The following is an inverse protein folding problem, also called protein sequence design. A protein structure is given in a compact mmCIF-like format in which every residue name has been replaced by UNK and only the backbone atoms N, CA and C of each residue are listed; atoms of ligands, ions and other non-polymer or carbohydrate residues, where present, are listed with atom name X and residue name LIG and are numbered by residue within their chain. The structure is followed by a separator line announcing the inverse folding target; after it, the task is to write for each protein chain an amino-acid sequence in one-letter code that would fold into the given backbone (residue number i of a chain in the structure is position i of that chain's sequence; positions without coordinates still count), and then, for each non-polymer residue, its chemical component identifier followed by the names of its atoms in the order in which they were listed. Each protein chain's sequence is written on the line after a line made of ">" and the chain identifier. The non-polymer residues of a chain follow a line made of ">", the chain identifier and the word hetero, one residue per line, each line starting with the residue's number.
data_IF_855227560168
#
_entry.id   IF_855227560168
#
_cell.length_a   1.000
_cell.length_b   1.000
_cell.length_c   1.000
_cell.angle_alpha   90.00
_cell.angle_beta   90.00
_cell.angle_gamma   90.00
#
_symmetry.space_group_name_H-M   'P 1'
#
loop_
_entity.id
_entity.type
_entity.pdbx_description
1 polymer ?
#
# COMPACT_ATOMS: atom_id res chain seq x y z
N UNK A 1 52.04 -6.17 -36.95
CA UNK A 1 50.38 -6.82 -36.76
C UNK A 1 49.47 -6.39 -38.11
N UNK A 2 47.86 -7.24 -38.41
CA UNK A 2 47.39 -7.03 -39.57
C UNK A 2 45.84 -7.14 -39.43
N UNK A 3 45.04 -5.70 -40.10
CA UNK A 3 43.96 -5.45 -40.08
C UNK A 3 43.94 -6.68 -40.59
N UNK A 4 42.53 -7.58 -40.34
CA UNK A 4 41.72 -8.82 -41.04
C UNK A 4 40.79 -7.88 -41.75
N UNK A 5 40.12 -6.64 -41.71
CA UNK A 5 38.99 -5.60 -42.64
C UNK A 5 40.08 -5.37 -43.94
N UNK A 6 41.08 -4.67 -43.92
CA UNK A 6 41.53 -4.11 -45.32
C UNK A 6 43.01 -4.71 -45.67
N UNK A 7 43.57 -5.40 -45.36
CA UNK A 7 44.63 -6.21 -45.63
C UNK A 7 46.23 -5.38 -45.32
N UNK A 8 45.97 -4.30 -44.55
CA UNK A 8 47.24 -3.28 -44.37
C UNK A 8 48.04 -4.24 -43.11
N UNK A 9 49.03 -3.98 -43.20
CA UNK A 9 50.28 -4.83 -42.07
C UNK A 9 51.15 -3.66 -41.71
N UNK A 10 51.23 -3.66 -40.54
CA UNK A 10 52.24 -2.90 -39.86
C UNK A 10 54.08 -3.23 -39.41
N UNK A 11 53.53 -4.37 -40.81
CA UNK A 11 55.15 -4.83 -40.56
C UNK A 11 56.27 -3.65 -41.40
N UNK A 12 57.23 -3.47 -41.22
CA UNK A 12 58.53 -2.16 -41.07
C UNK A 12 57.90 -1.36 -41.22
N UNK A 13 57.08 -0.57 -40.18
CA UNK A 13 56.12 0.84 -40.22
C UNK A 13 57.11 1.41 -39.24
N UNK A 14 57.56 2.84 -39.05
CA UNK A 14 58.27 3.49 -37.78
C UNK A 14 57.00 3.23 -36.56
N UNK A 15 55.67 2.56 -37.21
CA UNK A 15 54.46 2.82 -35.72
C UNK A 15 54.18 1.14 -35.51
N UNK A 16 55.17 0.16 -35.77
CA UNK A 16 55.26 -1.42 -35.90
C UNK A 16 55.00 -1.66 -34.01
N UNK A 17 55.28 -1.14 -33.31
CA UNK A 17 55.59 -1.31 -31.87
C UNK A 17 54.75 -0.90 -31.09
N UNK A 18 53.82 0.24 -32.23
CA UNK A 18 52.94 1.22 -31.15
C UNK A 18 50.93 0.14 -31.34
N UNK A 19 51.55 -0.38 -32.38
CA UNK A 19 49.93 -0.98 -33.09
C UNK A 19 49.61 -2.00 -32.01
N UNK A 20 48.14 -1.33 -31.35
CA UNK A 20 47.63 -2.51 -30.41
C UNK A 20 46.66 -3.46 -31.92
N UNK A 21 46.27 -4.73 -31.35
CA UNK A 21 45.36 -5.35 -31.69
C UNK A 21 44.00 -5.12 -31.43
N UNK A 22 42.64 -4.09 -32.25
CA UNK A 22 41.34 -3.65 -31.41
C UNK A 22 41.00 -2.73 -32.29
N UNK A 23 42.55 -1.63 -32.65
CA UNK A 23 42.23 -0.20 -33.08
C UNK A 23 43.08 0.27 -34.00
N UNK A 24 42.88 -1.07 -35.07
CA UNK A 24 43.98 -0.76 -36.38
C UNK A 24 44.34 0.42 -37.34
N UNK A 25 43.31 1.44 -37.18
CA UNK A 25 43.56 2.55 -38.08
C UNK A 25 43.02 4.05 -37.14
N UNK A 26 42.93 3.90 -35.96
CA UNK A 26 42.95 5.63 -35.52
C UNK A 26 41.75 6.15 -35.95
N UNK A 27 41.02 5.89 -36.77
CA UNK A 27 39.46 6.49 -37.39
C UNK A 27 38.89 7.46 -36.16
N UNK A 28 38.59 8.05 -36.29
CA UNK A 28 37.89 9.51 -35.70
C UNK A 28 36.36 9.46 -35.79
N UNK A 29 35.95 8.55 -34.89
CA UNK A 29 34.58 8.32 -35.52
C UNK A 29 33.56 9.03 -34.51
N UNK A 30 32.54 9.50 -35.62
CA UNK A 30 31.47 10.16 -34.42
C UNK A 30 30.38 9.45 -33.67
N UNK A 31 29.65 10.24 -33.12
CA UNK A 31 28.78 9.61 -31.75
C UNK A 31 27.77 8.54 -33.00
N UNK A 32 27.39 7.88 -32.30
CA UNK A 32 26.44 6.92 -32.63
C UNK A 32 24.91 7.49 -32.28
N UNK A 33 24.45 7.55 -33.79
CA UNK A 33 23.20 7.71 -33.79
C UNK A 33 21.89 6.96 -34.45
N UNK A 34 20.97 6.74 -33.75
CA UNK A 34 19.95 5.86 -33.56
C UNK A 34 19.42 6.00 -35.48
N UNK A 35 18.77 4.39 -35.89
CA UNK A 35 18.04 4.16 -37.61
C UNK A 35 17.06 4.63 -37.00
N UNK A 36 16.51 4.22 -35.83
CA UNK A 36 14.73 4.19 -35.49
C UNK A 36 14.02 2.66 -35.88
N UNK A 37 15.44 1.48 -36.09
CA UNK A 37 14.71 0.12 -36.79
C UNK A 37 15.29 -0.78 -35.83
N UNK A 38 16.00 -0.37 -34.43
CA UNK A 38 16.70 -0.76 -33.75
C UNK A 38 18.34 -1.47 -33.98
N UNK A 39 18.60 -0.23 -34.87
CA UNK A 39 20.09 0.18 -35.16
C UNK A 39 20.52 1.32 -34.68
N UNK A 40 21.63 1.64 -34.49
CA UNK A 40 22.32 2.89 -34.45
C UNK A 40 23.73 3.05 -35.90
N UNK A 41 24.57 4.11 -36.28
CA UNK A 41 24.93 4.23 -37.54
C UNK A 41 26.05 5.52 -36.79
N UNK A 42 27.27 5.48 -36.95
CA UNK A 42 28.43 6.20 -36.70
C UNK A 42 29.22 6.18 -37.96
N UNK A 43 29.52 7.38 -38.50
CA UNK A 43 30.38 7.81 -39.20
C UNK A 43 31.86 8.54 -39.14
N UNK A 44 33.24 8.02 -39.90
CA UNK A 44 34.14 8.90 -39.81
C UNK A 44 34.27 10.15 -39.73
N UNK A 45 34.62 10.58 -38.56
CA UNK A 45 34.92 12.76 -38.98
C UNK A 45 35.83 12.71 -39.83
N UNK A 46 36.84 12.21 -40.51
CA UNK A 46 37.63 12.71 -40.88
C UNK A 46 37.80 12.58 -42.67
N UNK A 47 38.04 13.84 -42.91
CA UNK A 47 37.64 14.39 -44.61
C UNK A 47 38.53 13.63 -45.16
N UNK A 48 37.96 13.04 -46.61
CA UNK A 48 38.25 11.82 -47.54
C UNK A 48 38.67 10.51 -46.99
N UNK A 49 38.07 10.58 -46.31
CA UNK A 49 38.07 8.95 -45.39
C UNK A 49 37.09 8.03 -46.29
N UNK A 50 37.84 6.54 -46.54
CA UNK A 50 36.84 6.03 -47.22
C UNK A 50 36.35 4.37 -46.64
N UNK A 51 36.62 4.49 -45.47
CA UNK A 51 35.87 3.55 -44.18
C UNK A 51 34.47 3.65 -43.75
N UNK A 52 33.92 5.11 -44.31
CA UNK A 52 32.58 5.11 -44.38
C UNK A 52 31.79 4.98 -43.40
N UNK A 53 30.20 4.30 -42.94
CA UNK A 53 29.57 4.16 -41.99
C UNK A 53 29.17 2.93 -41.33
N UNK A 54 29.29 2.75 -40.07
CA UNK A 54 29.60 1.55 -39.30
C UNK A 54 28.13 1.62 -39.02
N UNK A 55 27.35 0.21 -39.25
CA UNK A 55 26.22 0.34 -38.52
C UNK A 55 26.21 -1.04 -37.41
N UNK A 56 25.79 -0.97 -36.23
CA UNK A 56 25.40 -1.62 -35.43
C UNK A 56 23.88 -2.12 -34.98
N UNK A 57 23.59 -3.21 -33.89
CA UNK A 57 22.13 -3.60 -33.74
C UNK A 57 22.33 -2.94 -32.24
N UNK A 58 21.37 -2.10 -31.85
CA UNK A 58 20.98 -1.73 -30.84
C UNK A 58 21.32 -2.66 -29.30
N UNK A 59 22.02 -2.10 -28.38
CA UNK A 59 22.15 -3.45 -27.27
C UNK A 59 21.23 -2.74 -26.11
N UNK A 60 20.35 -3.67 -25.35
CA UNK A 60 19.55 -3.32 -24.02
C UNK A 60 20.02 -4.44 -23.03
N UNK A 61 21.19 -4.38 -22.57
CA UNK A 61 21.62 -5.41 -21.55
C UNK A 61 20.93 -5.17 -20.27
N UNK A 62 20.82 -4.06 -19.88
CA UNK A 62 20.19 -3.55 -18.31
C UNK A 62 18.91 -3.80 -18.07
N UNK A 63 17.87 -3.90 -19.69
CA UNK A 63 16.47 -4.18 -19.64
C UNK A 63 15.64 -2.79 -19.62
N UNK A 64 16.05 -1.53 -19.92
CA UNK A 64 15.21 -0.56 -19.27
C UNK A 64 14.69 0.52 -20.74
N UNK A 65 14.30 -0.39 -21.68
CA UNK A 65 14.24 -0.16 -23.03
C UNK A 65 15.21 0.89 -23.89
N UNK A 66 16.38 1.48 -23.12
CA UNK A 66 17.04 1.91 -24.07
C UNK A 66 18.49 1.07 -24.45
N UNK A 67 18.96 1.95 -25.74
CA UNK A 67 20.42 1.15 -26.78
C UNK A 67 21.41 1.90 -25.04
N UNK A 68 21.93 0.84 -24.77
CA UNK A 68 22.89 1.07 -23.80
C UNK A 68 24.52 2.02 -24.43
N UNK A 69 24.17 2.30 -26.08
CA UNK A 69 25.48 2.43 -26.53
C UNK A 69 24.96 4.13 -27.27
N UNK A 70 23.49 4.33 -27.28
CA UNK A 70 23.34 5.47 -27.42
C UNK A 70 21.38 6.56 -27.31
N UNK A 71 20.95 5.47 -26.40
CA UNK A 71 20.04 5.80 -25.30
C UNK A 71 18.78 6.06 -26.10
N UNK A 72 18.83 5.55 -27.56
CA UNK A 72 17.43 5.51 -28.35
C UNK A 72 16.20 4.53 -27.70
N UNK A 73 15.49 4.97 -27.21
CA UNK A 73 14.27 3.82 -26.92
C UNK A 73 13.87 2.98 -27.90
N UNK A 74 14.53 1.52 -27.84
CA UNK A 74 14.21 0.76 -28.85
C UNK A 74 12.63 -0.03 -28.54
N UNK A 75 11.66 0.19 -27.43
CA UNK A 75 10.43 -0.19 -27.62
C UNK A 75 10.03 0.34 -26.98
N UNK A 76 8.84 0.19 -26.47
CA UNK A 76 7.52 0.99 -25.46
C UNK A 76 7.41 0.25 -24.34
N UNK A 77 6.81 0.45 -22.90
CA UNK A 77 6.65 -1.16 -22.03
C UNK A 77 5.19 -1.75 -22.76
N UNK A 78 5.26 -2.81 -22.40
CA UNK A 78 4.04 -3.66 -23.01
C UNK A 78 3.68 -4.53 -21.74
N UNK A 79 2.46 -4.60 -21.50
CA UNK A 79 2.09 -5.67 -20.14
C UNK A 79 0.70 -6.64 -20.74
N UNK A 80 1.57 -7.66 -21.88
CA UNK A 80 0.79 -8.48 -22.32
C UNK A 80 -0.16 -9.24 -21.17
N UNK A 81 0.33 -9.88 -20.14
CA UNK A 81 -0.02 -10.74 -19.21
C UNK A 81 -0.73 -10.00 -18.14
N UNK A 82 -1.36 -8.64 -18.44
CA UNK A 82 -2.05 -7.70 -17.57
C UNK A 82 -1.90 -7.71 -15.60
N UNK A 83 -0.51 -8.20 -15.37
CA UNK A 83 0.11 -7.89 -14.35
C UNK A 83 0.40 -6.35 -13.84
N UNK A 84 0.03 -5.47 -14.64
CA UNK A 84 0.04 -4.31 -14.55
C UNK A 84 2.04 -3.91 -14.38
N UNK A 85 2.77 -4.74 -14.70
CA UNK A 85 4.16 -4.62 -15.10
C UNK A 85 4.52 -4.75 -16.34
N UNK A 86 5.52 -4.38 -17.08
CA UNK A 86 6.26 -4.36 -18.06
C UNK A 86 6.99 -5.68 -18.32
N UNK A 87 6.23 -6.19 -19.23
CA UNK A 87 7.24 -8.23 -19.69
C UNK A 87 8.58 -7.61 -19.72
N UNK A 88 8.86 -7.19 -20.28
CA UNK A 88 10.49 -6.66 -20.54
C UNK A 88 11.21 -6.44 -19.37
N UNK A 89 10.72 -5.05 -18.82
CA UNK A 89 11.92 -4.02 -17.84
C UNK A 89 11.31 -4.62 -16.46
N UNK A 90 10.08 -5.21 -16.48
CA UNK A 90 9.52 -5.27 -15.05
C UNK A 90 8.92 -4.63 -14.21
N UNK A 91 9.23 -2.87 -14.81
CA UNK A 91 8.92 -1.83 -14.53
C UNK A 91 7.20 -1.61 -14.02
N UNK A 92 6.67 -1.09 -13.24
CA UNK A 92 5.40 -0.85 -12.72
C UNK A 92 4.34 -0.17 -13.64
N UNK A 93 3.81 -0.53 -14.23
CA UNK A 93 2.89 0.79 -15.72
C UNK A 93 2.10 1.33 -14.88
N UNK A 94 1.17 0.45 -14.26
CA UNK A 94 -0.51 0.92 -13.91
C UNK A 94 -0.34 0.33 -12.36
N UNK A 95 -1.73 1.46 -11.66
CA UNK A 95 -2.20 0.79 -10.24
C UNK A 95 -2.94 0.33 -10.70
N UNK A 96 -3.11 -0.80 -9.48
CA UNK A 96 -4.73 -1.45 -9.18
C UNK A 96 -5.60 -0.66 -8.97
N UNK A 97 -6.97 -1.15 -9.84
CA UNK A 97 -7.86 -0.49 -9.62
C UNK A 97 -9.08 -1.31 -10.05
N UNK A 98 -10.66 -1.06 -9.51
CA UNK A 98 -11.69 -2.04 -9.47
C UNK A 98 -11.77 -2.50 -7.98
N UNK A 99 -13.24 -3.24 -8.15
CA UNK A 99 -13.36 -4.27 -6.68
C UNK A 99 -13.53 -3.76 -5.52
N UNK A 100 -13.86 -3.74 -4.16
CA UNK A 100 -14.29 -3.43 -2.77
C UNK A 100 -13.51 -4.08 -2.15
N UNK A 101 -13.31 -3.86 -1.42
CA UNK A 101 -12.39 -4.52 0.00
C UNK A 101 -13.80 -4.54 0.89
N UNK A 102 -13.24 -5.28 1.50
CA UNK A 102 -14.16 -5.96 2.84
C UNK A 102 -13.33 -6.06 4.12
N UNK A 103 -13.67 -6.37 5.45
CA UNK A 103 -13.15 -6.62 6.39
C UNK A 103 -12.67 -7.80 6.75
N UNK A 104 -12.42 -8.52 5.59
CA UNK A 104 -11.61 -10.10 5.53
C UNK A 104 -10.97 -10.25 4.14
N UNK A 105 -11.59 -9.84 3.28
CA UNK A 105 -11.20 -9.80 1.65
C UNK A 105 -10.52 -8.20 1.19
N UNK A 106 -9.11 -8.73 0.47
CA UNK A 106 -9.05 -7.35 -0.13
C UNK A 106 -9.81 -6.69 -1.73
N UNK A 107 -9.45 -5.69 -2.19
CA UNK A 107 -9.89 -5.57 -3.37
C UNK A 107 -9.27 -6.50 -4.33
N UNK A 108 -10.18 -6.60 -5.28
CA UNK A 108 -9.99 -7.05 -6.29
C UNK A 108 -9.95 -6.57 -7.59
N UNK A 109 -8.39 -6.47 -8.43
CA UNK A 109 -8.40 -5.74 -9.03
C UNK A 109 -9.29 -6.58 -10.63
N UNK A 110 -10.25 -5.70 -11.31
CA UNK A 110 -11.15 -5.69 -12.54
C UNK A 110 -10.01 -5.91 -13.52
N UNK A 111 -8.91 -5.36 -14.01
CA UNK A 111 -8.11 -6.05 -14.87
C UNK A 111 -7.24 -7.24 -14.97
N UNK A 112 -6.85 -7.56 -13.78
CA UNK A 112 -5.74 -8.52 -13.53
C UNK A 112 -6.67 -9.72 -12.67
N UNK A 113 -7.28 -8.87 -11.87
CA UNK A 113 -7.90 -10.12 -10.72
C UNK A 113 -7.17 -10.59 -9.41
N UNK A 114 -5.86 -9.58 -8.99
CA UNK A 114 -5.14 -10.06 -7.92
C UNK A 114 -5.56 -9.14 -7.02
N UNK A 115 -5.73 -9.70 -5.72
CA UNK A 115 -5.81 -8.91 -4.82
C UNK A 115 -5.06 -7.92 -4.31
N UNK A 116 -5.91 -6.63 -4.35
CA UNK A 116 -4.69 -5.45 -3.44
C UNK A 116 -5.36 -4.57 -2.49
N UNK A 117 -4.32 -3.84 -2.00
CA UNK A 117 -4.66 -2.40 -1.36
C UNK A 117 -4.97 -3.19 -0.03
N UNK A 118 -5.75 -2.43 1.53
CA UNK A 118 -6.11 -3.06 2.17
C UNK A 118 -7.35 -3.59 2.56
N UNK A 119 -7.86 -4.02 3.91
CA UNK A 119 -8.83 -4.79 4.41
C UNK A 119 -9.57 -3.12 4.52
N UNK A 120 -11.08 -2.97 4.02
CA UNK A 120 -11.92 -2.21 4.63
C UNK A 120 -12.76 -2.91 6.17
N UNK A 121 -11.85 -1.90 7.54
CA UNK A 121 -12.57 -3.13 8.50
C UNK A 121 -13.87 -2.03 8.61
N UNK A 122 -14.69 -0.94 7.92
CA UNK A 122 -15.58 -0.64 7.89
C UNK A 122 -16.79 -1.43 6.92
N UNK A 123 -16.42 -2.18 6.28
CA UNK A 123 -17.07 -2.67 5.29
C UNK A 123 -17.44 -4.30 5.72
N UNK A 124 -18.90 -4.81 6.30
CA UNK A 124 -18.86 -5.87 7.05
C UNK A 124 -19.72 -6.41 5.99
N UNK A 125 -19.63 -6.86 4.77
CA UNK A 125 -20.38 -7.74 4.13
C UNK A 125 -21.52 -8.70 4.27
N UNK A 126 -20.64 -9.52 5.66
CA UNK A 126 -21.41 -10.85 6.11
C UNK A 126 -22.08 -10.48 7.69
N UNK A 127 -22.57 -8.86 7.69
CA UNK A 127 -22.88 -8.82 9.25
C UNK A 127 -24.60 -9.36 9.13
N UNK A 128 -24.63 -10.01 10.08
CA UNK A 128 -25.67 -10.72 10.25
C UNK A 128 -26.57 -10.13 11.64
N UNK A 129 -28.10 -9.88 11.55
CA UNK A 129 -28.74 -9.46 12.87
C UNK A 129 -29.13 -10.79 14.20
N UNK A 130 -29.44 -10.41 14.92
CA UNK A 130 -29.77 -10.67 16.07
C UNK A 130 -30.40 -10.31 16.89
N UNK A 131 -31.58 -10.76 16.95
CA UNK A 131 -32.93 -9.94 17.78
C UNK A 131 -32.15 -10.37 19.22
N UNK A 132 -32.80 -8.66 20.08
CA UNK A 132 -33.02 -9.86 21.50
C UNK A 132 -33.82 -10.60 22.60
N UNK A 133 -33.24 -11.73 22.95
CA UNK A 133 -33.86 -12.63 23.60
C UNK A 133 -34.13 -12.20 25.66
N UNK A 134 -35.12 -12.40 25.98
CA UNK A 134 -35.32 -12.00 27.28
C UNK A 134 -34.82 -13.14 28.26
N UNK A 135 -34.24 -12.97 29.39
CA UNK A 135 -33.88 -14.16 30.13
C UNK A 135 -34.80 -14.71 30.86
N UNK A 136 -34.75 -16.23 31.25
CA UNK A 136 -35.23 -16.78 31.93
C UNK A 136 -34.95 -17.26 33.50
N UNK A 137 -35.41 -18.00 33.85
CA UNK A 137 -35.45 -18.46 35.31
C UNK A 137 -34.32 -19.73 35.23
N UNK A 138 -34.35 -20.34 33.33
CA UNK A 138 -33.97 -21.74 33.24
C UNK A 138 -32.99 -21.53 32.22
N UNK A 139 -33.05 -20.31 31.37
CA UNK A 139 -32.05 -19.92 30.16
C UNK A 139 -31.65 -18.39 30.21
N UNK A 140 -30.43 -18.64 29.67
CA UNK A 140 -29.86 -16.92 29.48
C UNK A 140 -30.67 -16.43 28.12
N UNK A 141 -30.54 -14.71 28.01
CA UNK A 141 -30.97 -14.54 27.34
C UNK A 141 -29.75 -13.52 26.72
N UNK A 142 -29.95 -12.64 26.05
CA UNK A 142 -29.50 -11.87 25.12
C UNK A 142 -29.74 -10.48 24.75
N UNK A 143 -29.08 -9.50 24.34
CA UNK A 143 -29.13 -8.04 23.70
C UNK A 143 -29.41 -8.11 22.72
N UNK A 144 -29.99 -7.62 21.78
CA UNK A 144 -29.79 -7.20 20.69
C UNK A 144 -28.56 -6.78 20.23
N UNK A 145 -27.91 -7.65 19.03
CA UNK A 145 -27.07 -7.64 18.57
C UNK A 145 -26.46 -7.48 17.32
N UNK A 146 -25.60 -7.12 16.70
CA UNK A 146 -25.16 -7.67 15.25
C UNK A 146 -23.51 -8.23 14.59
N UNK A 147 -23.41 -9.66 14.15
CA UNK A 147 -22.48 -10.42 14.37
C UNK A 147 -21.84 -10.70 12.81
N UNK A 148 -20.42 -10.27 12.35
CA UNK A 148 -19.92 -10.31 11.56
C UNK A 148 -18.85 -11.65 11.34
N UNK A 149 -19.32 -12.59 10.38
CA UNK A 149 -18.34 -13.75 10.27
C UNK A 149 -17.26 -13.45 9.42
N UNK A 150 -17.13 -12.40 8.87
CA UNK A 150 -15.77 -11.84 8.00
C UNK A 150 -14.66 -11.95 9.16
N UNK A 151 -14.99 -10.76 10.45
CA UNK A 151 -13.74 -10.49 11.32
C UNK A 151 -14.09 -11.12 12.91
N UNK A 152 -15.59 -11.99 12.75
CA UNK A 152 -15.57 -12.60 13.63
C UNK A 152 -15.81 -11.84 15.21
N UNK A 153 -16.13 -10.47 15.22
CA UNK A 153 -16.78 -9.68 16.08
C UNK A 153 -18.53 -9.18 16.07
N UNK A 154 -18.41 -8.52 17.34
CA UNK A 154 -19.90 -8.49 17.96
C UNK A 154 -20.10 -6.98 17.89
N UNK A 155 -21.19 -6.58 17.48
CA UNK A 155 -21.54 -5.35 17.18
C UNK A 155 -22.90 -5.14 17.91
N UNK A 156 -23.26 -3.64 18.63
CA UNK A 156 -24.20 -2.95 19.14
C UNK A 156 -25.29 -2.41 18.18
N UNK A 157 -24.73 -2.12 17.00
CA UNK A 157 -25.23 -1.81 15.90
C UNK A 157 -25.28 -2.16 14.59
N UNK A 158 -26.27 -1.47 13.56
CA UNK A 158 -26.28 -1.98 11.90
C UNK A 158 -25.38 -1.97 11.38
N UNK A 159 -24.47 -0.57 11.76
CA UNK A 159 -23.62 -0.35 11.37
C UNK A 159 -21.78 -0.84 11.24
N UNK A 160 -22.17 -1.13 11.98
CA UNK A 160 -20.73 -2.40 12.93
C UNK A 160 -19.97 -0.82 13.30
N UNK A 161 -20.26 -0.03 13.98
CA UNK A 161 -19.69 0.87 14.73
C UNK A 161 -18.98 1.20 15.83
N UNK A 162 -20.18 0.27 16.73
CA UNK A 162 -20.04 0.10 18.13
C UNK A 162 -19.45 -1.41 18.38
N UNK A 163 -18.26 -1.80 18.07
CA UNK A 163 -17.91 -3.46 18.64
C UNK A 163 -17.90 -3.59 20.25
N UNK A 164 -18.63 -4.55 20.41
CA UNK A 164 -18.68 -5.32 21.60
C UNK A 164 -18.33 -6.48 21.67
N UNK A 165 -18.01 -7.43 23.35
CA UNK A 165 -17.57 -8.49 23.69
C UNK A 165 -18.70 -9.61 23.52
N UNK A 166 -18.75 -11.05 22.94
CA UNK A 166 -19.52 -11.72 23.03
C UNK A 166 -20.00 -12.11 24.28
N UNK A 167 -19.17 -11.57 25.50
CA UNK A 167 -19.84 -11.95 26.82
C UNK A 167 -20.92 -10.71 27.40
N UNK A 168 -20.53 -9.48 26.20
CA UNK A 168 -21.41 -8.30 26.96
C UNK A 168 -22.88 -8.63 25.97
N UNK A 169 -22.90 -9.70 25.06
CA UNK A 169 -24.34 -9.75 24.35
C UNK A 169 -25.24 -10.87 25.24
N UNK A 170 -24.50 -11.40 26.43
CA UNK A 170 -25.07 -12.37 27.11
C UNK A 170 -25.89 -11.75 28.26
N UNK A 171 -27.29 -12.04 28.75
CA UNK A 171 -28.05 -11.66 29.85
C UNK A 171 -28.26 -12.80 30.59
N UNK A 172 -27.58 -12.38 31.72
CA UNK A 172 -27.58 -13.99 32.82
C UNK A 172 -29.33 -14.21 33.12
N UNK A 173 -29.31 -15.48 33.39
CA UNK A 173 -30.52 -16.18 34.27
C UNK A 173 -31.24 -15.37 35.18
N UNK A 174 -32.57 -15.24 35.27
CA UNK A 174 -33.14 -14.85 36.09
C UNK A 174 -32.74 -15.41 37.74
N UNK A 175 -32.50 -14.25 38.86
CA UNK A 175 -32.32 -15.00 39.51
C UNK A 175 -33.98 -15.97 40.35
N UNK A 176 -33.28 -17.24 40.64
CA UNK A 176 -34.47 -17.97 40.94
C UNK A 176 -35.04 -17.74 42.32
N UNK A 177 -36.04 -17.85 42.56
CA UNK A 177 -36.68 -17.66 43.80
C UNK A 177 -36.66 -18.91 44.79
N UNK A 178 -34.81 -18.54 45.45
CA UNK A 178 -34.38 -18.76 46.94
C UNK A 178 -35.72 -18.54 47.26
N UNK A 179 -37.15 -18.79 47.99
CA UNK A 179 -37.35 -19.47 49.49
C UNK A 179 -36.59 -19.23 50.32
N UNK A 180 -35.88 -19.02 50.77
CA UNK A 180 -34.87 -19.42 52.21
C UNK A 180 -35.94 -19.98 52.87
N UNK A 181 -35.94 -21.32 53.51
CA UNK A 181 -36.91 -21.75 54.55
C UNK A 181 -36.28 -20.68 55.83
N UNK A 182 -36.79 -19.64 56.46
CA UNK A 182 -37.25 -19.11 57.67
C UNK A 182 -35.95 -19.08 58.36
N UNK A 183 -35.50 -17.63 58.37
CA UNK A 183 -35.01 -16.89 59.72
C UNK A 183 -35.34 -15.66 59.66
N UNK A 184 -36.41 -15.05 60.49
CA UNK A 184 -37.54 -13.93 60.53
C UNK A 184 -36.35 -12.86 60.77
N UNK A 185 -35.78 -11.71 59.98
CA UNK A 185 -35.60 -10.91 60.16
C UNK A 185 -35.95 -9.54 59.04
N UNK A 186 -37.03 -8.83 59.85
CA UNK A 186 -37.85 -7.81 59.69
C UNK A 186 -37.34 -6.86 58.13
N UNK A 187 -37.94 -5.55 58.45
CA UNK A 187 -38.35 -4.91 57.06
C UNK A 187 -37.16 -3.91 56.91
N UNK A 188 -36.08 -3.90 56.09
CA UNK A 188 -35.25 -2.92 55.87
C UNK A 188 -36.16 -2.11 55.10
N UNK A 189 -36.59 -1.18 55.66
CA UNK A 189 -36.83 -0.03 54.83
C UNK A 189 -35.14 1.06 54.89
N UNK A 190 -34.58 1.28 53.58
CA UNK A 190 -33.76 1.61 53.42
C UNK A 190 -32.95 1.71 51.84
N UNK A 191 -32.92 2.93 51.47
CA UNK A 191 -32.60 2.84 50.10
C UNK A 191 -31.54 2.47 49.69
N UNK A 192 -30.93 2.00 48.37
CA UNK A 192 -29.65 1.38 47.99
C UNK A 192 -29.13 2.81 47.35
N UNK A 193 -28.47 3.97 47.78
CA UNK A 193 -27.96 4.63 47.25
C UNK A 193 -27.47 4.20 45.83
N UNK A 194 -27.58 5.07 44.96
CA UNK A 194 -27.33 4.67 43.69
C UNK A 194 -26.36 5.60 43.50
N UNK A 195 -25.10 5.80 43.92
CA UNK A 195 -23.99 6.55 44.37
C UNK A 195 -23.72 6.86 42.19
N UNK A 196 -24.77 6.58 40.89
CA UNK A 196 -24.45 7.42 40.13
C UNK A 196 -25.59 8.43 39.35
N UNK A 197 -26.39 8.16 40.76
CA UNK A 197 -27.88 9.33 40.67
C UNK A 197 -27.21 10.82 41.09
N UNK A 198 -26.28 10.93 42.08
CA UNK A 198 -25.67 12.13 43.09
C UNK A 198 -24.74 12.72 41.79
N UNK A 199 -24.19 12.04 41.17
CA UNK A 199 -23.03 12.72 40.29
C UNK A 199 -23.62 13.56 38.91
N UNK A 200 -24.78 13.10 38.36
CA UNK A 200 -25.90 13.84 37.35
C UNK A 200 -26.35 15.10 37.60
N UNK A 201 -26.41 15.56 39.10
CA UNK A 201 -27.18 16.93 39.96
C UNK A 201 -26.13 18.03 40.11
N UNK A 202 -24.52 18.00 39.30
CA UNK A 202 -23.96 18.94 40.18
C UNK A 202 -23.82 19.66 39.00
N UNK A 203 -24.30 19.55 37.71
CA UNK A 203 -23.57 20.59 36.44
C UNK A 203 -24.95 21.72 35.92
N UNK A 204 -25.87 22.05 36.80
CA UNK A 204 -27.03 22.30 36.73
C UNK A 204 -27.64 23.49 37.93
N UNK A 205 -26.41 24.31 38.25
CA UNK A 205 -26.41 25.93 38.63
C UNK A 205 -25.16 26.60 39.01
N UNK A 206 -25.14 27.57 38.48
CA UNK A 206 -23.88 29.20 38.64
C UNK A 206 -22.64 28.98 37.46
N UNK A 207 -22.98 29.42 36.74
CA UNK A 207 -23.06 30.97 37.04
C UNK A 207 -21.91 31.71 36.36
N UNK A 208 -21.56 32.90 35.84
CA UNK A 208 -20.69 33.52 35.62
C UNK A 208 -20.06 34.11 37.00
N UNK A 209 -18.12 34.21 36.79
CA UNK A 209 -17.67 35.39 37.23
C UNK A 209 -16.32 35.09 36.93
N UNK A 210 -16.30 36.91 35.78
CA UNK A 210 -15.43 37.38 35.19
C UNK A 210 -13.90 37.36 35.95
N UNK A 211 -12.79 37.36 35.69
CA UNK A 211 -12.05 38.49 35.82
C UNK A 211 -10.47 38.66 36.49
N UNK A 212 -9.29 38.45 35.42
CA UNK A 212 -8.00 39.69 36.02
C UNK A 212 -7.12 39.18 36.51
N UNK A 213 -5.62 38.94 36.93
CA UNK A 213 -4.67 40.10 36.32
C UNK A 213 -3.35 38.87 36.50
N UNK A 214 -2.76 39.27 34.91
CA UNK A 214 -1.57 39.09 34.85
C UNK A 214 -0.49 39.08 35.81
N UNK A 215 0.91 37.97 34.62
CA UNK A 215 1.81 38.58 34.20
C UNK A 215 2.89 37.51 33.07
N UNK A 216 3.23 38.53 32.82
CA UNK A 216 3.94 38.03 31.66
C UNK A 216 5.30 37.60 31.53
N UNK A 217 5.89 36.33 30.95
CA UNK A 217 7.23 36.24 30.56
C UNK A 217 7.71 35.50 29.54
N UNK A 218 7.98 35.96 28.51
CA UNK A 218 8.86 35.87 27.27
C UNK A 218 9.61 34.72 27.39
N UNK A 219 9.83 34.02 26.06
CA UNK A 219 10.79 33.57 25.59
C UNK A 219 10.69 33.32 23.84
N UNK A 220 11.01 33.95 23.19
CA UNK A 220 11.45 34.06 22.03
C UNK A 220 12.20 32.26 21.92
N UNK A 221 12.40 31.65 21.00
CA UNK A 221 13.34 31.94 19.78
C UNK A 221 12.66 30.87 18.67
N UNK A 222 13.18 31.49 17.77
CA UNK A 222 13.39 30.93 16.31
C UNK A 222 13.46 29.48 16.25
N UNK A 223 13.22 28.49 15.25
CA UNK A 223 14.11 27.90 14.08
C UNK A 223 13.24 27.97 12.81
#
# INVERSE_FOLDING_TARGET
>A
KSCAVCGLSSEGTADEATFFSGNALDHDWGAWMPNGDGTHTRTCTVDGCSAGTQTEDCIDANKDHKCDICDYIINECADDNKDHKCDYCGKKLTEHSGGKATCKDKAKCEFCGESYGELNANNHSDLKHFPAVAATKTAEGNIEYWYCSGCKKYYKDATATQEIKQADTVTAKLPGDTVKPGADKSPQTGDNSNLLLWIALLFISGGAAIGTTVVSRKKKYNR
#
